data_IF_345735548936
#
_entry.id   IF_345735548936
#
_cell.length_a   1.000
_cell.length_b   1.000
_cell.length_c   1.000
_cell.angle_alpha   90.00
_cell.angle_beta   90.00
_cell.angle_gamma   90.00
#
_symmetry.space_group_name_H-M   'P 1'
#
loop_
_entity.id
_entity.type
_entity.pdbx_description
1 polymer ?
#
# COMPACT_ATOMS: atom_id res chain seq x y z
N UNK A 1 -6.64 7.95 -9.40
CA UNK A 1 -5.59 7.41 -8.85
C UNK A 1 -5.69 5.57 -9.10
N UNK A 2 -7.21 5.29 -8.32
CA UNK A 2 -8.16 3.97 -8.36
C UNK A 2 -8.49 3.46 -9.47
N UNK A 3 -8.97 4.72 -10.00
CA UNK A 3 -9.60 4.51 -11.32
C UNK A 3 -8.39 3.80 -12.75
N UNK A 4 -6.87 4.08 -12.41
CA UNK A 4 -6.05 3.61 -13.19
C UNK A 4 -5.70 2.21 -12.94
N UNK A 5 -5.36 2.35 -11.88
CA UNK A 5 -5.46 0.37 -11.48
C UNK A 5 -6.36 -0.32 -11.76
N UNK A 6 -7.44 -0.02 -11.93
CA UNK A 6 -8.42 -0.91 -12.31
C UNK A 6 -8.00 -1.00 -13.70
N UNK A 7 -8.32 0.07 -14.53
CA UNK A 7 -7.96 0.05 -15.74
C UNK A 7 -7.40 -1.11 -16.11
N UNK A 8 -5.73 -0.88 -15.43
CA UNK A 8 -4.61 -2.01 -15.79
C UNK A 8 -4.81 -3.14 -15.37
N UNK A 9 -5.80 -3.30 -14.49
CA UNK A 9 -6.51 -4.82 -14.35
C UNK A 9 -7.19 -5.35 -15.02
N UNK A 10 -7.41 -5.31 -16.24
CA UNK A 10 -8.49 -6.01 -16.95
C UNK A 10 -10.16 -6.02 -16.66
N UNK A 11 -10.06 -5.62 -15.33
CA UNK A 11 -11.31 -5.08 -14.50
C UNK A 11 -12.36 -4.32 -15.30
N UNK A 12 -13.36 -4.52 -16.16
CA UNK A 12 -14.48 -3.93 -16.22
C UNK A 12 -15.66 -3.16 -15.28
N UNK A 13 -15.18 -2.87 -14.31
CA UNK A 13 -16.27 -2.99 -13.39
C UNK A 13 -16.95 -1.19 -13.28
N UNK A 14 -18.79 -1.26 -13.37
CA UNK A 14 -19.28 0.23 -13.17
C UNK A 14 -18.65 0.92 -12.34
N UNK A 15 -19.09 2.09 -12.41
CA UNK A 15 -18.33 3.44 -11.34
C UNK A 15 -19.69 2.75 -10.65
N UNK A 16 -20.94 2.33 -10.33
CA UNK A 16 -21.79 2.05 -9.57
C UNK A 16 -21.11 0.61 -8.67
N UNK A 17 -20.38 -0.05 -8.74
CA UNK A 17 -19.81 -0.97 -8.27
C UNK A 17 -18.24 -0.45 -7.59
N UNK A 18 -17.64 0.83 -8.36
CA UNK A 18 -16.34 0.77 -7.65
C UNK A 18 -16.94 1.92 -6.71
N UNK A 19 -17.99 2.67 -6.34
CA UNK A 19 -18.10 3.60 -5.11
C UNK A 19 -19.04 2.35 -4.38
N UNK A 20 -19.68 1.33 -4.26
CA UNK A 20 -20.05 0.47 -3.26
C UNK A 20 -18.73 -0.62 -2.63
N UNK A 21 -17.33 -0.47 -3.73
CA UNK A 21 -16.31 -0.88 -2.99
C UNK A 21 -15.77 0.00 -1.86
N UNK A 22 -15.86 1.58 -2.23
CA UNK A 22 -15.02 2.59 -1.88
C UNK A 22 -16.02 2.33 -0.39
N UNK A 23 -17.19 2.67 -0.80
CA UNK A 23 -18.11 2.84 0.25
C UNK A 23 -17.71 1.82 1.85
N UNK A 24 -17.54 0.63 1.16
CA UNK A 24 -17.69 -0.77 2.39
C UNK A 24 -16.30 -0.51 2.81
N UNK A 25 -15.29 -0.14 1.87
CA UNK A 25 -13.79 0.06 2.22
C UNK A 25 -13.66 1.16 3.51
N UNK A 26 -14.03 2.36 3.43
CA UNK A 26 -14.54 3.23 4.32
C UNK A 26 -15.20 3.20 5.58
N UNK A 27 -16.67 2.35 5.94
CA UNK A 27 -16.94 1.97 6.54
C UNK A 27 -15.86 1.01 7.36
N UNK A 28 -15.43 0.30 6.55
CA UNK A 28 -14.76 -0.59 7.96
C UNK A 28 -13.40 -0.11 7.93
N UNK A 29 -12.31 0.55 7.38
CA UNK A 29 -11.64 0.95 7.58
C UNK A 29 -11.63 2.43 8.53
N UNK A 30 -12.20 3.56 8.16
CA UNK A 30 -12.47 4.36 8.77
C UNK A 30 -13.68 4.76 9.87
N UNK A 31 -13.09 4.54 11.30
CA UNK A 31 -13.74 4.44 12.50
C UNK A 31 -14.29 5.40 12.94
N UNK A 32 -13.55 6.29 12.98
CA UNK A 32 -13.88 7.69 13.43
C UNK A 32 -15.25 8.73 13.08
N UNK A 33 -15.20 8.22 10.91
CA UNK A 33 -16.23 8.82 10.48
C UNK A 33 -16.12 10.04 10.16
N UNK A 34 -14.64 10.05 10.12
CA UNK A 34 -14.73 11.60 9.56
C UNK A 34 -14.25 11.54 7.51
N UNK A 35 -14.35 10.63 7.34
CA UNK A 35 -14.08 10.40 5.78
C UNK A 35 -12.59 10.21 5.48
N UNK A 36 -12.07 10.19 6.49
CA UNK A 36 -10.47 10.45 6.36
C UNK A 36 -10.28 8.73 6.92
N UNK A 37 -9.06 8.18 5.89
CA UNK A 37 -8.32 6.99 7.02
C UNK A 37 -6.70 7.38 7.58
N UNK A 38 -6.88 7.43 8.45
CA UNK A 38 -5.43 7.58 9.85
C UNK A 38 -4.67 6.60 9.45
N UNK A 39 -3.12 7.18 9.29
CA UNK A 39 -2.74 6.24 9.98
C UNK A 39 -1.90 5.05 10.98
N UNK A 40 -2.89 5.34 12.04
CA UNK A 40 -3.18 4.71 13.00
C UNK A 40 -4.80 3.88 12.28
N UNK A 41 -5.63 4.42 12.17
CA UNK A 41 -6.99 3.48 11.30
C UNK A 41 -6.29 2.16 9.96
N UNK A 42 -5.59 2.77 9.69
CA UNK A 42 -4.61 1.78 8.41
C UNK A 42 -3.84 0.73 8.62
N UNK A 43 -2.97 1.48 10.05
CA UNK A 43 -2.39 -0.23 10.76
C UNK A 43 -3.13 -0.49 11.45
N UNK A 44 -4.56 -0.46 11.52
CA UNK A 44 -5.32 -1.29 12.36
C UNK A 44 -6.06 -2.19 11.33
N UNK A 45 -6.06 -1.49 10.14
CA UNK A 45 -7.00 -2.11 8.97
C UNK A 45 -5.94 -3.28 8.00
N UNK A 46 -4.68 -2.71 8.21
CA UNK A 46 -4.10 -3.79 7.56
C UNK A 46 -3.26 -4.90 8.06
N UNK A 47 -3.32 -4.49 9.63
CA UNK A 47 -3.11 -5.60 10.80
C UNK A 47 -4.17 -6.89 10.67
N UNK A 48 -5.78 -6.24 10.10
CA UNK A 48 -6.43 -7.61 10.01
C UNK A 48 -6.62 -8.01 8.48
N UNK A 49 -6.09 -7.28 7.63
CA UNK A 49 -6.34 -7.45 6.08
C UNK A 49 -4.94 -7.68 5.63
N UNK A 50 -3.85 -8.77 6.00
CA UNK A 50 -1.96 -8.77 5.58
C UNK A 50 -2.06 -8.67 4.30
N UNK A 51 -3.76 -9.63 3.39
CA UNK A 51 -3.32 -9.24 2.02
C UNK A 51 -3.29 -7.82 1.38
N UNK A 52 -3.61 -7.00 1.78
CA UNK A 52 -3.65 -5.87 1.67
C UNK A 52 -1.88 -5.25 1.32
N UNK A 53 -1.78 -5.72 1.81
CA UNK A 53 0.20 -5.45 1.85
C UNK A 53 0.88 -6.38 0.92
N UNK A 54 0.34 -7.13 0.27
CA UNK A 54 1.11 -7.95 -0.65
C UNK A 54 1.47 -7.10 -1.70
N UNK A 55 0.88 -6.15 -2.46
CA UNK A 55 1.77 -5.17 -3.14
C UNK A 55 2.98 -4.60 -2.78
N UNK A 56 3.04 -4.07 -1.56
CA UNK A 56 3.74 -4.19 -0.59
C UNK A 56 5.31 -4.58 -0.93
N UNK A 57 5.15 -5.83 -0.77
CA UNK A 57 6.63 -6.93 -0.57
C UNK A 57 6.61 -7.03 -2.14
N UNK A 58 8.14 -7.07 -2.71
CA UNK A 58 8.27 -7.78 -3.90
C UNK A 58 9.39 -8.38 -3.25
N UNK A 59 8.88 -9.95 -3.21
CA UNK A 59 9.65 -11.02 -2.91
C UNK A 59 11.04 -11.31 -3.26
N UNK A 60 11.54 -11.46 -4.82
CA UNK A 60 12.69 -11.29 -5.16
C UNK A 60 13.23 -10.43 -5.17
N UNK A 61 13.11 -9.13 -3.98
CA UNK A 61 14.19 -8.07 -4.39
C UNK A 61 15.18 -9.00 -2.66
N UNK A 62 14.98 -9.76 -1.91
CA UNK A 62 15.51 -10.87 -1.26
C UNK A 62 16.34 -11.49 -1.71
N UNK A 63 16.19 -11.78 -3.15
CA UNK A 63 17.05 -13.11 -3.93
C UNK A 63 17.98 -12.19 -4.41
N UNK A 64 17.71 -10.91 -4.87
CA UNK A 64 18.74 -10.31 -5.60
C UNK A 64 20.12 -9.67 -4.97
N UNK A 65 20.93 -9.54 -4.16
CA UNK A 65 21.86 -9.46 -3.39
C UNK A 65 22.73 -11.39 -4.23
N UNK A 66 22.00 -12.68 -4.03
CA UNK A 66 22.58 -14.01 -4.26
C UNK A 66 22.36 -13.76 -5.95
N UNK A 67 21.54 -13.22 -6.61
CA UNK A 67 21.75 -13.60 -7.91
C UNK A 67 22.81 -11.91 -8.87
N UNK A 68 22.61 -10.79 -8.50
CA UNK A 68 23.10 -9.58 -9.01
C UNK A 68 24.31 -8.97 -7.98
N UNK A 69 25.54 -9.48 -7.44
CA UNK A 69 25.84 -9.45 -6.59
C UNK A 69 26.67 -7.75 -6.51
N UNK A 70 26.20 -6.89 -7.61
CA UNK A 70 26.20 -5.68 -7.64
C UNK A 70 24.67 -4.73 -7.00
N UNK A 71 23.98 -5.83 -6.30
CA UNK A 71 22.71 -5.23 -6.05
C UNK A 71 23.13 -5.31 -4.86
N UNK A 72 23.81 -4.91 -4.20
CA UNK A 72 23.84 -4.87 -2.73
C UNK A 72 23.01 -3.90 -2.32
N UNK A 73 21.83 -3.43 -1.63
CA UNK A 73 21.46 -2.40 -0.96
C UNK A 73 22.63 -1.48 -0.34
N UNK A 74 21.99 -0.41 -1.03
CA UNK A 74 23.00 0.76 -0.04
C UNK A 74 22.02 0.74 1.49
N UNK A 75 22.83 0.53 2.73
CA UNK A 75 22.39 0.73 3.54
C UNK A 75 23.79 1.55 4.37
N UNK A 76 23.69 2.86 3.31
CA UNK A 76 24.22 4.08 3.86
C UNK A 76 22.82 5.06 4.21
N UNK A 77 22.67 5.06 5.58
CA UNK A 77 22.16 5.60 6.01
C UNK A 77 22.39 7.02 5.88
N UNK A 78 21.24 7.95 4.93
CA UNK A 78 20.85 8.82 5.14
C UNK A 78 20.43 9.14 6.84
N UNK A 79 21.29 9.37 7.19
CA UNK A 79 21.13 10.08 8.88
C UNK A 79 21.89 11.48 8.82
N UNK A 80 21.36 12.41 7.50
CA UNK A 80 21.52 13.71 7.76
C UNK A 80 20.23 14.39 8.31
N UNK A 81 20.33 14.66 9.57
CA UNK A 81 19.65 15.47 10.67
C UNK A 81 20.35 16.90 10.17
N UNK A 82 19.36 17.28 9.11
CA UNK A 82 19.77 19.06 9.36
C UNK A 82 19.41 19.67 10.11
N UNK A 83 20.31 20.58 10.40
CA UNK A 83 20.41 21.44 11.38
C UNK A 83 20.28 21.96 12.61
N UNK A 84 21.87 22.31 13.82
CA UNK A 84 21.36 23.48 14.65
C UNK A 84 21.51 24.90 14.03
#
# INVERSE_FOLDING_TARGET
>A
MILAFLDESDLILNDDIVQEIIDKTFEQADKNGDGIIDPEEWKDFTAQNPSILTNMTIPYLRDLPTIFPNFMPTTELEDETDEI
#
